data_IF_874194812493
#
_entry.id   IF_874194812493
#
_cell.length_a   1.000
_cell.length_b   1.000
_cell.length_c   1.000
_cell.angle_alpha   90.00
_cell.angle_beta   90.00
_cell.angle_gamma   90.00
#
_symmetry.space_group_name_H-M   'P 1'
#
loop_
_entity.id
_entity.type
_entity.pdbx_description
1 polymer ?
#
# COMPACT_ATOMS: atom_id res chain seq x y z
N UNK A 1 -5.64 -18.16 -31.34
CA UNK A 1 -5.31 -16.84 -31.47
C UNK A 1 -5.73 -16.30 -30.17
N UNK A 2 -4.65 -16.28 -29.49
CA UNK A 2 -4.69 -16.22 -28.00
C UNK A 2 -3.27 -15.33 -27.36
N UNK A 3 -2.71 -14.40 -28.55
CA UNK A 3 -1.27 -13.72 -28.55
C UNK A 3 -1.86 -12.04 -28.11
N UNK A 4 -2.82 -11.77 -27.82
CA UNK A 4 -3.02 -10.61 -27.07
C UNK A 4 -4.01 -10.57 -25.44
N UNK A 5 -2.74 -9.78 -25.18
CA UNK A 5 -2.89 -9.50 -23.50
C UNK A 5 -1.28 -9.57 -22.41
N UNK A 6 -0.50 -10.22 -23.09
CA UNK A 6 0.16 -10.19 -22.44
C UNK A 6 1.04 -9.13 -20.98
N UNK A 7 0.67 -8.17 -21.16
CA UNK A 7 1.00 -6.93 -21.17
C UNK A 7 0.05 -5.86 -20.28
N UNK A 8 -1.20 -6.86 -19.90
CA UNK A 8 -2.24 -5.81 -19.21
C UNK A 8 -2.93 -6.70 -18.31
N UNK A 9 -3.66 -6.05 -16.75
CA UNK A 9 -3.49 -6.67 -16.11
C UNK A 9 -5.44 -6.72 -16.19
N UNK A 10 -5.57 -8.04 -15.84
CA UNK A 10 -7.20 -8.37 -15.87
C UNK A 10 -7.78 -8.04 -14.59
N UNK A 11 -9.35 -8.12 -14.27
CA UNK A 11 -9.91 -7.50 -13.26
C UNK A 11 -9.11 -8.43 -11.81
N UNK A 12 -9.26 -9.82 -12.25
CA UNK A 12 -8.81 -10.91 -11.37
C UNK A 12 -7.48 -10.90 -10.45
N UNK A 13 -6.58 -10.06 -11.41
CA UNK A 13 -5.09 -9.96 -11.04
C UNK A 13 -4.98 -8.59 -10.58
N UNK A 14 -5.89 -7.43 -10.58
CA UNK A 14 -6.10 -6.25 -9.91
C UNK A 14 -6.49 -6.68 -8.55
N UNK A 15 -7.52 -7.14 -8.53
CA UNK A 15 -7.91 -7.84 -7.21
C UNK A 15 -6.61 -8.19 -6.15
N UNK A 16 -5.55 -9.19 -6.95
CA UNK A 16 -4.39 -9.72 -6.17
C UNK A 16 -3.98 -8.51 -5.94
N UNK A 17 -3.21 -7.48 -6.96
CA UNK A 17 -2.79 -6.86 -6.81
C UNK A 17 -3.22 -5.76 -5.26
N UNK A 18 -4.53 -5.28 -5.32
CA UNK A 18 -5.02 -4.29 -4.55
C UNK A 18 -4.75 -5.23 -3.37
N UNK A 19 -5.33 -6.02 -3.16
CA UNK A 19 -5.06 -7.04 -1.87
C UNK A 19 -3.72 -7.05 -1.20
N UNK A 20 -2.96 -7.18 -2.28
CA UNK A 20 -1.65 -7.11 -1.86
C UNK A 20 -0.49 -6.03 -1.43
N UNK A 21 -1.12 -4.76 -1.66
CA UNK A 21 -0.22 -3.19 -2.26
C UNK A 21 -0.84 -2.77 -1.05
N UNK A 22 -2.32 -3.28 -0.24
CA UNK A 22 -3.11 -2.22 0.84
C UNK A 22 -2.66 -3.39 2.02
N UNK A 23 -2.54 -4.37 2.03
CA UNK A 23 -1.62 -5.43 3.50
C UNK A 23 -0.51 -6.37 2.97
N UNK A 24 0.34 -5.37 2.73
CA UNK A 24 1.79 -6.23 2.77
C UNK A 24 2.21 -7.46 3.80
N UNK A 25 1.73 -7.05 4.97
CA UNK A 25 1.86 -7.77 5.87
C UNK A 25 1.55 -9.19 5.86
N UNK A 26 0.50 -9.24 5.28
CA UNK A 26 -0.38 -10.63 4.55
C UNK A 26 0.80 -11.64 3.79
N UNK A 27 0.38 -12.72 4.57
CA UNK A 27 1.19 -13.80 3.83
C UNK A 27 1.27 -13.73 2.43
N UNK A 28 -0.25 -14.05 1.73
CA UNK A 28 -0.14 -13.94 0.54
C UNK A 28 0.68 -12.92 -0.30
N UNK A 29 0.40 -11.73 0.71
CA UNK A 29 1.16 -10.45 -0.20
C UNK A 29 2.66 -10.44 -0.26
N UNK A 30 3.45 -11.24 1.15
CA UNK A 30 4.71 -11.59 1.46
C UNK A 30 5.56 -12.56 0.35
N UNK A 31 4.56 -13.61 -0.31
CA UNK A 31 4.92 -14.06 -1.39
C UNK A 31 4.50 -13.59 -3.25
N UNK A 32 3.31 -12.88 -3.02
CA UNK A 32 3.23 -11.61 -4.02
C UNK A 32 4.27 -10.92 -4.44
N UNK A 33 4.82 -9.93 -3.43
CA UNK A 33 6.25 -8.94 -3.48
C UNK A 33 7.58 -9.35 -3.43
N UNK A 34 7.78 -10.77 -2.80
CA UNK A 34 9.06 -11.54 -2.76
C UNK A 34 9.11 -12.38 -4.40
N UNK A 35 8.17 -12.20 -4.91
CA UNK A 35 8.32 -12.78 -6.56
C UNK A 35 8.85 -11.58 -7.48
N UNK A 36 7.99 -10.53 -7.15
CA UNK A 36 8.34 -8.94 -7.63
C UNK A 36 9.53 -9.04 -7.45
N UNK A 37 9.98 -8.69 -6.70
CA UNK A 37 11.84 -8.04 -6.45
C UNK A 37 12.91 -9.46 -6.21
N UNK A 38 12.29 -10.76 -6.23
CA UNK A 38 13.73 -11.90 -6.68
C UNK A 38 13.65 -11.61 -8.52
N UNK A 39 14.94 -10.86 -8.93
CA UNK A 39 15.03 -10.80 -10.20
C UNK A 39 15.72 -11.95 -11.00
N UNK A 40 16.34 -12.91 -9.97
CA UNK A 40 16.75 -13.99 -10.85
C UNK A 40 15.98 -15.37 -10.85
N UNK A 41 14.74 -15.29 -9.81
CA UNK A 41 14.29 -16.70 -9.02
C UNK A 41 14.47 -17.60 -7.97
N UNK A 42 15.89 -17.22 -7.52
CA UNK A 42 16.41 -17.91 -7.06
C UNK A 42 16.27 -18.55 -5.35
N UNK A 43 15.04 -17.52 -5.48
CA UNK A 43 14.68 -17.90 -3.70
C UNK A 43 14.84 -16.97 -2.64
N UNK A 44 16.03 -15.93 -2.83
CA UNK A 44 16.81 -14.85 -2.06
C UNK A 44 16.75 -13.62 -2.60
N UNK A 45 16.74 -12.68 -1.58
CA UNK A 45 16.87 -11.36 -1.83
C UNK A 45 18.52 -10.60 -1.45
N UNK A 46 19.76 -10.62 -2.29
CA UNK A 46 20.10 -10.02 -2.13
C UNK A 46 20.72 -8.53 -2.17
N UNK A 47 21.43 -8.13 -1.34
CA UNK A 47 21.46 -6.67 -1.37
C UNK A 47 21.14 -5.68 -2.89
N UNK A 48 21.91 -6.54 -4.09
CA UNK A 48 21.95 -5.63 -4.96
C UNK A 48 20.88 -5.79 -5.66
N UNK A 49 19.71 -6.67 -5.33
CA UNK A 49 18.16 -6.79 -5.98
C UNK A 49 17.89 -5.58 -5.37
N UNK A 50 18.06 -5.25 -3.97
CA UNK A 50 16.88 -4.40 -2.90
C UNK A 50 17.52 -3.30 -3.16
N UNK A 51 19.05 -2.75 -3.53
CA UNK A 51 19.52 -1.74 -4.42
C UNK A 51 19.00 -1.27 -5.36
N UNK A 52 18.78 -1.93 -6.18
CA UNK A 52 18.16 -1.91 -7.88
C UNK A 52 16.50 -1.69 -7.87
N UNK A 53 15.98 -1.60 -6.37
CA UNK A 53 14.99 -0.87 -6.29
C UNK A 53 14.85 0.16 -5.96
N UNK A 54 15.66 0.26 -4.68
CA UNK A 54 15.61 1.69 -4.04
C UNK A 54 16.42 2.62 -4.78
N UNK A 55 17.21 2.48 -5.76
CA UNK A 55 17.97 3.25 -6.78
C UNK A 55 16.99 4.70 -7.43
N UNK A 56 16.07 4.45 -7.85
CA UNK A 56 14.26 4.48 -7.88
C UNK A 56 13.66 5.64 -6.67
N UNK A 57 13.81 4.84 -5.63
CA UNK A 57 13.14 5.73 -4.63
C UNK A 57 14.13 6.98 -4.22
N UNK A 58 15.21 6.33 -4.11
CA UNK A 58 16.33 7.73 -3.90
C UNK A 58 15.91 9.02 -4.95
N UNK A 59 16.04 8.79 -6.06
CA UNK A 59 15.72 9.96 -7.26
C UNK A 59 14.19 10.14 -6.68
N UNK A 60 13.21 9.97 -6.47
CA UNK A 60 11.82 9.90 -5.69
C UNK A 60 12.12 11.20 -4.87
N UNK A 61 13.10 10.60 -3.96
CA UNK A 61 12.97 11.64 -3.22
C UNK A 61 13.71 12.97 -2.74
N UNK A 62 15.04 12.82 -3.81
CA UNK A 62 15.33 13.99 -4.03
C UNK A 62 14.39 15.27 -5.19
N UNK A 63 13.49 14.04 -5.88
CA UNK A 63 12.59 15.27 -6.65
C UNK A 63 11.43 16.02 -5.71
N UNK A 64 11.09 15.16 -4.31
CA UNK A 64 10.34 15.90 -3.67
C UNK A 64 11.43 16.68 -2.47
N UNK A 65 12.03 16.85 -2.61
CA UNK A 65 13.30 17.88 -1.95
C UNK A 65 13.26 17.42 -0.35
N UNK A 66 13.04 15.83 -0.35
CA UNK A 66 13.22 15.18 0.57
C UNK A 66 14.76 14.64 1.26
N UNK A 67 15.44 14.47 2.42
CA UNK A 67 17.05 14.09 2.68
C UNK A 67 16.94 12.88 2.43
N UNK A 68 17.68 12.29 1.02
CA UNK A 68 17.32 11.01 0.89
C UNK A 68 18.57 10.37 1.69
N UNK A 69 18.28 9.28 2.09
CA UNK A 69 18.80 8.26 2.88
C UNK A 69 19.76 7.36 2.28
N UNK A 70 21.02 7.39 2.45
CA UNK A 70 21.92 6.14 1.53
C UNK A 70 21.31 4.67 1.91
N UNK A 71 21.40 4.03 0.89
CA UNK A 71 21.24 3.01 0.97
C UNK A 71 21.68 1.58 1.75
N UNK A 72 22.71 1.88 2.47
CA UNK A 72 23.80 1.22 3.12
C UNK A 72 23.13 1.47 4.73
N UNK A 73 22.31 2.48 5.16
CA UNK A 73 21.92 3.13 6.70
C UNK A 73 20.40 1.94 6.14
N UNK A 74 19.90 2.20 5.26
CA UNK A 74 18.35 1.54 5.29
C UNK A 74 18.87 0.11 5.20
N UNK A 75 19.76 -0.53 4.99
CA UNK A 75 20.03 -1.58 5.23
C UNK A 75 20.25 -2.67 6.35
N UNK A 76 20.73 -1.23 7.15
CA UNK A 76 21.25 -1.83 8.37
C UNK A 76 19.69 -1.90 8.67
N UNK A 77 19.18 -1.19 8.78
CA UNK A 77 17.60 -0.90 9.31
C UNK A 77 17.12 -2.03 8.94
N UNK A 78 16.85 -2.56 8.24
CA UNK A 78 16.45 -3.73 7.43
C UNK A 78 16.22 -4.90 8.32
N UNK A 79 18.08 -5.27 8.24
CA UNK A 79 18.56 -6.51 8.71
C UNK A 79 17.90 -6.32 10.49
N UNK A 80 18.34 -4.93 10.88
CA UNK A 80 17.58 -4.83 12.40
C UNK A 80 16.17 -5.46 12.47
N UNK A 81 15.49 -5.11 11.54
CA UNK A 81 14.03 -5.10 11.70
C UNK A 81 13.65 -6.75 11.53
N UNK A 82 14.40 -6.92 10.30
CA UNK A 82 13.94 -8.81 10.35
C UNK A 82 14.47 -9.81 10.91
N UNK A 83 15.90 -9.80 11.38
CA UNK A 83 16.84 -10.22 12.05
C UNK A 83 16.71 -12.00 11.35
N UNK A 84 17.22 -11.61 10.21
CA UNK A 84 17.34 -12.48 9.13
C UNK A 84 18.41 -13.85 9.76
N UNK A 85 17.92 -14.93 9.48
CA UNK A 85 18.87 -16.61 9.82
C UNK A 85 20.16 -15.81 9.11
N UNK A 86 20.70 -15.10 8.13
CA UNK A 86 22.24 -15.29 7.81
C UNK A 86 21.77 -13.24 6.94
N UNK A 87 22.54 -12.86 7.72
CA UNK A 87 22.55 -11.06 7.01
C UNK A 87 22.64 -11.00 5.40
N UNK A 88 23.13 -11.58 5.17
CA UNK A 88 23.99 -11.04 3.62
C UNK A 88 22.42 -11.41 2.78
N UNK A 89 21.39 -11.99 3.24
CA UNK A 89 20.06 -12.38 2.43
C UNK A 89 18.80 -12.54 2.96
N UNK A 90 17.62 -12.16 2.38
CA UNK A 90 16.63 -11.89 2.90
C UNK A 90 15.81 -13.01 2.01
N UNK A 91 15.26 -14.10 2.90
CA UNK A 91 14.04 -15.13 2.75
C UNK A 91 13.03 -15.12 2.65
N UNK A 92 11.75 -15.53 1.85
CA UNK A 92 10.42 -15.32 2.06
C UNK A 92 10.24 -15.81 3.86
N UNK A 93 11.33 -17.45 4.19
CA UNK A 93 10.84 -17.18 5.50
C UNK A 93 11.38 -16.28 6.53
N UNK A 94 12.32 -16.09 6.23
CA UNK A 94 12.72 -14.75 7.11
C UNK A 94 11.49 -13.43 7.35
N UNK A 95 10.96 -13.05 6.05
CA UNK A 95 10.08 -11.45 6.01
C UNK A 95 8.29 -12.36 6.60
N UNK A 96 8.47 -13.70 6.50
CA UNK A 96 7.27 -14.52 7.37
C UNK A 96 7.15 -14.51 8.87
N UNK A 97 8.43 -14.46 9.55
CA UNK A 97 8.82 -14.52 10.84
C UNK A 97 8.17 -12.49 11.70
N UNK A 98 8.67 -11.82 10.41
CA UNK A 98 8.60 -10.62 11.24
C UNK A 98 7.24 -9.87 10.80
N UNK A 99 5.79 -9.28 11.55
CA UNK A 99 4.74 -9.02 10.93
C UNK A 99 5.13 -7.20 10.39
N UNK A 100 6.31 -6.75 10.53
CA UNK A 100 6.75 -5.64 10.11
C UNK A 100 7.44 -5.96 8.91
N UNK A 101 7.68 -6.97 8.47
CA UNK A 101 8.38 -7.34 6.95
C UNK A 101 7.37 -6.53 5.67
N UNK A 102 6.20 -6.59 5.87
CA UNK A 102 5.78 -5.69 4.84
C UNK A 102 6.54 -4.59 4.74
N UNK A 103 6.67 -3.91 5.45
CA UNK A 103 7.48 -2.37 5.55
C UNK A 103 8.60 -2.31 4.25
N UNK A 104 9.30 -3.56 3.99
CA UNK A 104 10.42 -3.47 3.21
C UNK A 104 10.20 -3.38 2.01
N UNK A 105 9.15 -3.49 1.56
CA UNK A 105 8.46 -3.28 0.28
C UNK A 105 8.16 -1.91 0.24
N UNK A 106 7.54 -1.31 1.28
CA UNK A 106 7.22 -0.11 0.46
C UNK A 106 8.80 1.02 0.58
N UNK A 107 9.72 0.82 1.76
CA UNK A 107 11.26 1.02 1.41
C UNK A 107 11.14 0.93 0.13
N UNK A 108 11.41 -0.07 -0.56
CA UNK A 108 11.79 -0.42 -1.71
C UNK A 108 11.21 0.29 -2.71
N UNK A 109 10.05 -0.07 -2.69
CA UNK A 109 9.33 0.73 -4.14
C UNK A 109 7.76 1.44 -3.67
N UNK A 110 7.17 1.64 -2.51
CA UNK A 110 6.49 2.59 -2.60
C UNK A 110 7.02 4.12 -1.49
N UNK A 111 7.24 4.76 -2.27
CA UNK A 111 7.56 5.98 -1.79
C UNK A 111 6.54 6.49 -0.27
N UNK A 112 5.07 6.67 -0.76
CA UNK A 112 4.44 7.32 -0.18
C UNK A 112 4.45 6.78 1.11
N UNK A 113 4.14 5.17 1.22
CA UNK A 113 4.24 4.11 2.12
C UNK A 113 4.82 4.49 3.24
N UNK A 114 6.13 4.18 2.32
CA UNK A 114 7.58 4.82 3.27
C UNK A 114 7.48 6.04 4.20
N UNK A 115 7.53 7.11 3.40
CA UNK A 115 7.37 8.35 4.18
C UNK A 115 5.96 8.68 5.09
N UNK A 116 5.01 7.85 5.00
CA UNK A 116 3.97 7.85 6.01
C UNK A 116 4.40 6.82 7.50
N UNK A 117 5.10 5.81 7.17
CA UNK A 117 5.91 5.21 7.98
C UNK A 117 7.11 5.92 8.64
N UNK A 118 7.86 6.57 8.48
CA UNK A 118 8.86 7.32 8.84
C UNK A 118 8.53 8.56 9.61
N UNK A 119 7.69 9.40 9.10
CA UNK A 119 6.93 10.90 9.92
C UNK A 119 5.66 10.13 10.76
N UNK A 120 5.30 8.42 11.06
CA UNK A 120 4.47 8.32 11.66
C UNK A 120 4.63 8.86 13.33
N UNK A 121 3.26 9.34 13.60
CA UNK A 121 3.17 10.00 15.21
C UNK A 121 3.20 8.91 15.86
N UNK A 122 3.90 8.94 17.23
CA UNK A 122 4.23 8.24 18.39
C UNK A 122 3.06 7.76 19.05
N UNK A 123 1.54 8.46 18.94
CA UNK A 123 0.25 8.73 19.55
C UNK A 123 -0.36 7.36 18.45
N UNK A 124 -0.30 7.65 16.80
CA UNK A 124 -0.68 6.75 16.29
C UNK A 124 -0.34 5.58 16.48
N UNK A 125 0.79 5.36 16.49
CA UNK A 125 1.61 4.14 16.95
C UNK A 125 0.80 3.42 17.78
N UNK A 126 0.96 4.44 18.99
CA UNK A 126 0.20 3.75 20.18
C UNK A 126 -1.33 3.07 20.26
N UNK A 127 -2.21 4.29 19.60
CA UNK A 127 -3.56 3.78 19.13
C UNK A 127 -3.38 2.26 18.07
N UNK A 128 -2.89 1.75 17.47
CA UNK A 128 -2.27 0.94 16.37
C UNK A 128 -2.33 -0.42 17.39
N UNK A 129 -1.45 -0.34 18.23
CA UNK A 129 -1.36 -1.42 19.52
C UNK A 129 -2.12 -1.86 20.32
N UNK A 130 -2.96 -0.53 20.65
CA UNK A 130 -4.45 -1.39 21.06
C UNK A 130 -5.12 -1.79 20.71
N UNK A 131 -5.34 -1.58 19.44
CA UNK A 131 -6.52 -2.91 18.15
C UNK A 131 -5.77 -3.94 17.27
N UNK A 132 -4.93 -4.79 17.87
CA UNK A 132 -3.74 -5.14 17.25
C UNK A 132 -4.53 -6.47 16.57
N UNK A 133 -5.77 -6.50 16.19
CA UNK A 133 -6.79 -7.37 15.79
C UNK A 133 -7.14 -6.97 14.12
N UNK A 134 -7.48 -5.63 13.91
CA UNK A 134 -7.51 -5.30 12.77
C UNK A 134 -6.34 -5.66 11.73
N UNK A 135 -6.37 -5.80 10.63
CA UNK A 135 -5.30 -5.88 9.99
C UNK A 135 -5.31 -4.29 9.29
N UNK A 136 -4.43 -4.66 8.20
CA UNK A 136 -3.95 -3.00 7.33
C UNK A 136 -5.12 -3.06 6.43
N UNK A 137 -5.48 -4.10 5.65
CA UNK A 137 -6.58 -4.34 4.83
C UNK A 137 -7.82 -3.38 5.14
N UNK A 138 -8.26 -3.98 6.85
CA UNK A 138 -9.69 -4.06 7.24
C UNK A 138 -9.60 -2.15 7.83
N UNK A 139 -8.13 -1.81 8.02
CA UNK A 139 -7.82 -0.12 8.16
C UNK A 139 -8.10 0.41 7.20
N UNK A 140 -7.87 -0.31 5.79
CA UNK A 140 -7.69 0.94 4.09
C UNK A 140 -9.24 0.43 3.81
N UNK A 141 -9.98 -0.77 4.03
CA UNK A 141 -11.26 -0.68 3.56
C UNK A 141 -12.23 0.14 4.22
N UNK A 142 -12.23 0.08 5.93
CA UNK A 142 -12.94 1.14 6.88
C UNK A 142 -12.98 2.69 6.29
N UNK A 143 -11.81 3.09 6.07
CA UNK A 143 -11.41 4.57 5.88
C UNK A 143 -11.75 4.91 4.10
N UNK A 144 -11.53 3.76 3.28
CA UNK A 144 -12.21 3.75 1.65
C UNK A 144 -13.70 4.10 2.37
N UNK A 145 -14.39 2.83 2.36
CA UNK A 145 -16.01 2.96 2.92
C UNK A 145 -16.43 4.13 2.96
N UNK A 146 -15.69 4.89 4.26
CA UNK A 146 -16.25 5.89 4.71
C UNK A 146 -15.96 7.02 3.77
N UNK A 147 -14.97 7.23 3.05
CA UNK A 147 -14.78 8.13 1.84
C UNK A 147 -15.47 8.40 0.62
N UNK A 148 -16.37 7.22 0.78
CA UNK A 148 -17.04 6.35 -0.79
C UNK A 148 -18.55 7.01 0.03
N UNK A 149 -18.85 6.91 1.14
CA UNK A 149 -20.01 7.09 1.37
C UNK A 149 -20.09 8.64 1.41
N UNK A 150 -19.40 9.34 2.06
CA UNK A 150 -19.93 10.77 2.20
C UNK A 150 -19.28 11.62 0.52
N UNK A 151 -18.90 11.30 -0.58
CA UNK A 151 -19.27 11.70 -1.64
C UNK A 151 -20.72 11.30 -2.22
N UNK A 152 -21.41 10.28 -1.88
CA UNK A 152 -22.36 9.94 -1.96
C UNK A 152 -23.58 10.63 -1.19
N UNK A 153 -23.39 11.29 -0.57
CA UNK A 153 -24.23 12.30 0.55
C UNK A 153 -23.85 13.10 -0.18
N UNK A 154 -22.87 13.56 -0.98
CA UNK A 154 -22.52 15.30 -0.93
C UNK A 154 -23.40 15.71 -2.43
N UNK A 155 -23.53 14.20 -3.03
CA UNK A 155 -24.07 14.06 -4.45
C UNK A 155 -25.61 14.64 -4.60
N UNK A 156 -26.15 13.55 -3.40
CA UNK A 156 -27.66 13.94 -3.31
C UNK A 156 -28.02 15.29 -2.32
N UNK A 157 -27.13 15.82 -2.09
CA UNK A 157 -27.07 17.41 -1.54
C UNK A 157 -27.30 18.36 -2.64
N UNK A 158 -26.93 18.10 -3.69
CA UNK A 158 -26.59 18.75 -4.97
C UNK A 158 -27.97 18.87 -6.01
N UNK A 159 -28.28 17.93 -5.67
CA UNK A 159 -29.83 17.35 -6.65
C UNK A 159 -30.78 17.69 -5.79
N UNK A 160 -31.08 18.04 -5.16
CA UNK A 160 -31.96 18.58 -3.96
C UNK A 160 -32.71 20.10 -4.08
N UNK A 161 -32.63 20.97 -5.26
CA UNK A 161 -33.28 21.86 -5.60
C UNK A 161 -34.79 21.59 -5.88
N UNK A 162 -35.58 21.61 -5.53
CA UNK A 162 -36.92 21.32 -5.51
C UNK A 162 -37.32 21.57 -7.29
N UNK A 163 -37.63 20.61 -7.74
CA UNK A 163 -38.89 20.73 -8.57
C UNK A 163 -40.72 21.38 -8.12
N UNK A 164 -40.56 22.12 -7.44
CA UNK A 164 -41.80 22.63 -7.16
C UNK A 164 -43.23 22.63 -8.05
N UNK A 165 -43.28 21.31 -8.12
CA UNK A 165 -44.76 21.13 -8.52
C UNK A 165 -46.34 22.32 -7.72
N UNK A 166 -45.68 23.33 -8.87
CA UNK A 166 -47.10 24.53 -8.40
C UNK A 166 -48.53 23.78 -9.20
N UNK A 167 -48.98 22.80 -8.40
CA UNK A 167 -50.64 22.82 -9.04
C UNK A 167 -51.45 23.10 -7.79
N UNK A 168 -51.73 24.64 -8.29
CA UNK A 168 -52.70 25.76 -7.95
C UNK A 168 -53.70 25.41 -8.94
N UNK A 169 -54.74 24.88 -8.64
CA UNK A 169 -55.85 24.81 -8.75
C UNK A 169 -56.51 26.67 -8.95
N UNK A 170 -57.13 26.76 -9.41
CA UNK A 170 -58.40 27.55 -10.22
C UNK A 170 -59.25 27.87 -11.70
N UNK A 171 -59.97 27.47 -11.11
CA UNK A 171 -61.33 27.71 -12.21
C UNK A 171 -62.88 27.77 -11.12
N UNK A 172 -63.48 28.67 -11.34
CA UNK A 172 -64.61 28.75 -11.77
C UNK A 172 -65.48 29.80 -12.27
N UNK A 173 -65.93 29.95 -14.08
CA UNK A 173 -66.89 31.06 -14.15
C UNK A 173 -66.25 32.65 -14.86
#
# INVERSE_FOLDING_TARGET
MYFALRWKMGYEDFVYFILSEEDKSSEPSLEYWFKCIDLDGNGILTYNEMQFFYEEQLHRMECMAQEPVVFGDILCQMIDMIGPENESYFTLRDLKRCKLSGNIFNILFNLNKFMAFETRDPFLIRQERENPTLTEWDRFAHREYIRLSMEEDGEDASNGSGDVWDESLEAPF
#
